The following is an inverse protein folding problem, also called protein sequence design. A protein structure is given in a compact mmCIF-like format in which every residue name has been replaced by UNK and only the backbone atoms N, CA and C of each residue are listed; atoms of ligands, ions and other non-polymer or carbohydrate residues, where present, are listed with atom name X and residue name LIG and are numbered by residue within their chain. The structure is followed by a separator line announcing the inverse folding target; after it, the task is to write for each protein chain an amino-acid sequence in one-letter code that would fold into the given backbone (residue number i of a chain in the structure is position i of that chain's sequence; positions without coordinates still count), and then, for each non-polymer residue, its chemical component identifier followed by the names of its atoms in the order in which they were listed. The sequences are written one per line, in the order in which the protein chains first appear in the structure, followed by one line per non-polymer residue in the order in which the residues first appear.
data_IF_512023170289
#
_entry.id   IF_512023170289
#
_cell.length_a   1.000
_cell.length_b   1.000
_cell.length_c   1.000
_cell.angle_alpha   90.00
_cell.angle_beta   90.00
_cell.angle_gamma   90.00
#
_symmetry.space_group_name_H-M   'P 1'
#
loop_
_entity.id
_entity.type
_entity.pdbx_description
1 polymer ?
#
# COMPACT_ATOMS: atom_id res chain seq x y z
N UNK A 1 30.29 8.49 -0.80
CA UNK A 1 28.91 8.77 -1.17
C UNK A 1 28.32 10.54 -1.43
N UNK A 2 28.32 11.21 -1.14
CA UNK A 2 28.29 13.07 -1.33
C UNK A 2 29.00 12.93 -3.19
N UNK A 3 29.91 12.11 -2.94
CA UNK A 3 30.54 12.21 -4.48
C UNK A 3 29.66 11.67 -5.40
N UNK A 4 28.66 10.38 -5.31
CA UNK A 4 28.38 9.87 -5.83
C UNK A 4 27.02 10.59 -6.02
N UNK A 5 26.50 11.19 -5.75
CA UNK A 5 25.28 12.15 -5.46
C UNK A 5 25.79 13.15 -6.44
N UNK A 6 26.55 14.19 -6.74
CA UNK A 6 26.87 14.98 -7.78
C UNK A 6 27.51 14.30 -8.71
N UNK A 7 27.75 13.14 -9.11
CA UNK A 7 27.99 12.54 -10.24
C UNK A 7 26.13 12.39 -10.92
N UNK A 8 25.48 11.69 -9.87
CA UNK A 8 24.41 11.62 -10.59
C UNK A 8 23.81 12.52 -11.31
N UNK A 9 23.75 13.82 -10.02
CA UNK A 9 23.30 14.98 -10.95
C UNK A 9 24.03 15.76 -12.57
N UNK A 10 24.97 15.59 -12.32
CA UNK A 10 26.13 15.96 -13.70
C UNK A 10 25.49 15.32 -15.09
N UNK A 11 25.08 13.76 -14.91
CA UNK A 11 24.85 13.58 -16.10
C UNK A 11 22.90 13.74 -16.42
N UNK A 12 23.12 14.16 -17.72
CA UNK A 12 21.65 15.22 -18.38
C UNK A 12 20.55 14.14 -17.98
N UNK A 13 20.86 12.66 -18.44
CA UNK A 13 19.87 11.90 -18.87
C UNK A 13 19.28 11.36 -17.44
N UNK A 14 20.24 10.83 -16.47
CA UNK A 14 19.31 11.08 -15.15
C UNK A 14 19.06 11.94 -14.23
N UNK A 15 19.79 13.28 -14.20
CA UNK A 15 18.56 14.39 -13.64
C UNK A 15 17.36 14.77 -14.27
N UNK A 16 16.84 14.74 -15.66
CA UNK A 16 15.87 14.85 -16.43
C UNK A 16 14.88 13.70 -15.51
N UNK A 17 15.18 12.54 -15.96
CA UNK A 17 14.55 11.25 -15.09
C UNK A 17 13.96 11.35 -13.62
N UNK A 18 15.00 11.89 -12.83
CA UNK A 18 14.68 12.46 -11.41
C UNK A 18 13.94 13.26 -11.40
N UNK A 19 14.01 14.45 -12.11
CA UNK A 19 13.44 15.90 -12.09
C UNK A 19 11.63 15.52 -12.01
N UNK A 20 11.47 14.41 -13.73
CA UNK A 20 10.19 14.10 -13.71
C UNK A 20 9.46 13.17 -12.77
N UNK A 21 10.32 12.53 -11.90
CA UNK A 21 9.87 11.77 -10.84
C UNK A 21 9.70 12.83 -9.65
N UNK A 22 10.30 13.61 -9.35
CA UNK A 22 9.79 14.22 -8.47
C UNK A 22 8.61 15.47 -9.07
N UNK A 23 8.26 15.62 -10.36
CA UNK A 23 7.18 16.46 -10.88
C UNK A 23 5.92 15.48 -10.59
N UNK A 24 6.19 14.34 -11.07
CA UNK A 24 5.20 13.44 -10.85
C UNK A 24 4.66 12.93 -9.51
N UNK A 25 5.55 12.80 -8.72
CA UNK A 25 5.29 12.51 -7.44
C UNK A 25 4.93 13.64 -6.49
N UNK A 26 5.12 15.17 -7.45
CA UNK A 26 4.41 16.63 -6.73
C UNK A 26 3.16 16.42 -7.09
N UNK A 27 2.28 16.25 -8.20
CA UNK A 27 1.39 16.36 -8.57
C UNK A 27 0.47 15.60 -8.08
N UNK A 28 1.17 14.20 -7.48
CA UNK A 28 0.36 13.19 -6.90
C UNK A 28 0.34 13.64 -5.37
N UNK A 29 0.92 14.23 -5.03
CA UNK A 29 0.96 14.92 -3.37
C UNK A 29 -0.32 16.37 -3.75
N UNK A 30 -0.18 16.76 -4.95
CA UNK A 30 -1.11 18.10 -4.97
C UNK A 30 -2.73 17.55 -5.09
N UNK A 31 -2.81 16.09 -5.65
CA UNK A 31 -4.13 15.72 -5.98
C UNK A 31 -4.53 15.19 -4.55
N UNK A 32 -3.63 14.75 -3.76
CA UNK A 32 -4.19 14.82 -2.33
C UNK A 32 -4.46 15.75 -1.35
N UNK A 33 -4.46 16.62 -1.53
CA UNK A 33 -5.31 17.78 -0.96
C UNK A 33 -6.00 18.03 -1.70
N UNK A 34 -7.30 17.67 -2.75
CA UNK A 34 -8.13 18.03 -3.44
C UNK A 34 -8.78 17.63 -2.86
N UNK A 35 -10.27 17.74 -2.23
CA UNK A 35 -11.40 17.04 -1.76
C UNK A 35 -12.12 16.97 -2.33
N UNK A 36 -13.23 15.75 -2.37
CA UNK A 36 -14.48 15.36 -2.75
C UNK A 36 -15.40 16.65 -2.99
N UNK A 37 -16.25 17.25 -4.07
CA UNK A 37 -17.58 18.54 -4.11
C UNK A 37 -18.83 18.21 -2.43
N UNK A 38 -18.25 16.69 -2.25
CA UNK A 38 -20.17 16.17 -1.42
C UNK A 38 -19.89 16.62 0.30
N UNK A 39 -18.09 17.00 0.80
CA UNK A 39 -18.54 17.29 2.02
C UNK A 39 -17.90 18.90 2.52
N UNK A 40 -18.70 19.01 3.89
CA UNK A 40 -18.48 20.16 4.51
C UNK A 40 -17.11 20.09 5.02
N UNK A 41 -16.55 21.09 5.19
CA UNK A 41 -15.03 21.65 6.11
C UNK A 41 -15.11 21.21 7.57
N UNK A 42 -16.06 19.82 8.44
CA UNK A 42 -16.26 19.84 9.48
C UNK A 42 -15.31 18.86 9.83
N UNK A 43 -14.21 18.73 10.28
CA UNK A 43 -13.34 18.08 10.62
C UNK A 43 -14.12 16.37 11.05
N UNK A 44 -13.35 15.27 10.12
CA UNK A 44 -14.83 14.27 9.94
C UNK A 44 -13.36 13.52 11.74
N UNK A 45 -14.17 14.12 12.57
CA UNK A 45 -14.24 13.21 14.11
C UNK A 45 -14.50 11.56 14.15
N UNK A 46 -13.91 10.73 13.37
CA UNK A 46 -14.44 9.22 13.47
C UNK A 46 -14.35 8.99 14.39
N UNK A 47 -15.22 7.98 14.86
CA UNK A 47 -15.03 7.51 15.89
C UNK A 47 -14.01 5.97 16.30
N UNK A 48 -13.83 5.57 17.29
CA UNK A 48 -12.38 5.33 17.70
C UNK A 48 -11.82 3.56 16.99
N UNK A 49 -12.89 2.86 16.61
CA UNK A 49 -12.87 1.88 15.69
C UNK A 49 -12.70 2.17 14.42
N UNK A 50 -13.66 2.99 14.29
CA UNK A 50 -13.52 3.47 12.35
C UNK A 50 -12.19 4.32 12.16
N UNK A 51 -12.03 4.95 12.68
CA UNK A 51 -10.47 5.89 12.71
C UNK A 51 -9.63 4.91 12.45
N UNK A 52 -9.47 3.79 13.29
CA UNK A 52 -8.63 2.66 13.38
C UNK A 52 -8.54 1.87 11.78
N UNK A 53 -9.12 1.50 11.10
CA UNK A 53 -9.90 1.01 10.05
C UNK A 53 -9.34 1.64 8.75
N UNK A 54 -9.48 3.14 9.19
CA UNK A 54 -9.29 4.34 8.02
C UNK A 54 -7.89 4.64 8.16
N UNK A 55 -7.15 4.72 9.19
CA UNK A 55 -5.65 4.76 9.21
C UNK A 55 -4.83 3.61 8.61
N UNK A 56 -5.58 2.27 8.81
CA UNK A 56 -4.67 1.07 8.17
C UNK A 56 -4.89 1.32 6.52
N UNK A 57 -5.95 1.58 6.16
CA UNK A 57 -5.77 1.64 4.71
C UNK A 57 -5.18 2.49 4.22
N UNK A 58 -4.96 4.14 4.87
CA UNK A 58 -4.64 5.15 4.86
C UNK A 58 -3.16 5.05 4.56
N UNK A 59 -2.56 4.38 5.26
CA UNK A 59 -1.30 3.78 4.99
C UNK A 59 -0.65 3.04 3.88
N UNK A 60 -1.50 2.29 3.63
CA UNK A 60 -1.31 1.48 2.38
C UNK A 60 -1.61 1.83 0.98
N UNK A 61 -2.93 2.67 1.36
CA UNK A 61 -3.52 3.35 -0.13
C UNK A 61 -2.55 5.01 -0.29
N UNK A 62 -1.60 5.22 0.48
CA UNK A 62 -1.05 6.56 0.36
C UNK A 62 -1.63 7.47 0.83
N UNK A 63 -2.67 7.21 1.21
CA UNK A 63 -4.09 8.69 1.23
C UNK A 63 -4.49 8.85 3.15
N UNK A 64 -4.27 9.74 3.49
CA UNK A 64 -5.16 9.93 4.27
C UNK A 64 -7.11 10.00 4.39
N UNK A 65 -7.33 8.77 4.84
CA UNK A 65 -8.98 8.44 5.20
C UNK A 65 -9.63 9.64 5.33
N UNK A 66 -9.25 9.63 5.96
CA UNK A 66 -9.90 10.77 7.25
C UNK A 66 -10.32 12.12 6.10
N UNK A 67 -10.03 12.30 5.26
CA UNK A 67 -10.56 13.97 4.26
C UNK A 67 -10.94 12.57 2.74
N UNK A 68 -12.14 12.51 2.71
CA UNK A 68 -12.21 12.16 1.42
C UNK A 68 -12.28 13.05 0.47
N UNK A 69 -10.98 12.49 -0.21
CA UNK A 69 -9.52 13.11 -1.40
C UNK A 69 -10.28 12.28 -2.79
N UNK A 70 -10.05 12.95 -3.78
CA UNK A 70 -10.23 12.05 -5.43
C UNK A 70 -9.51 10.79 -5.13
N UNK A 71 -8.16 11.08 -4.42
CA UNK A 71 -7.37 9.74 -4.16
C UNK A 71 -7.79 8.71 -3.24
N UNK A 72 -9.17 9.18 -2.95
CA UNK A 72 -9.59 8.28 -1.64
C UNK A 72 -9.06 6.80 -1.42
N UNK A 73 -9.33 5.90 -2.86
CA UNK A 73 -8.94 4.65 -2.63
C UNK A 73 -7.02 4.80 -2.60
N UNK A 74 -6.61 5.40 -3.68
CA UNK A 74 -5.14 5.64 -3.65
C UNK A 74 -4.93 4.39 -4.74
N UNK A 75 -3.19 4.06 -4.63
CA UNK A 75 -3.50 2.95 -5.68
C UNK A 75 -3.60 1.39 -5.46
N UNK A 76 -4.11 1.24 -3.68
CA UNK A 76 -4.14 -0.07 -3.68
C UNK A 76 -5.11 -0.65 -4.39
N UNK A 77 -6.31 -0.58 -5.50
CA UNK A 77 -6.87 -1.28 -6.91
C UNK A 77 -6.16 -1.93 -7.32
N UNK A 78 -4.89 -1.11 -7.79
CA UNK A 78 -3.82 -1.47 -9.07
C UNK A 78 -3.30 -2.52 -8.65
N UNK A 79 -2.78 -2.42 -7.42
CA UNK A 79 -2.15 -3.43 -5.96
C UNK A 79 -2.69 -4.74 -6.49
N UNK A 80 -3.94 -4.69 -5.83
CA UNK A 80 -5.27 -5.92 -5.68
C UNK A 80 -4.98 -6.09 -7.01
N UNK A 81 -5.10 -5.60 -8.09
CA UNK A 81 -5.49 -6.47 -9.43
C UNK A 81 -4.01 -6.83 -9.79
N UNK A 82 -2.90 -6.57 -9.64
CA UNK A 82 -1.67 -6.98 -9.91
C UNK A 82 -1.34 -8.09 -9.18
N UNK A 83 -1.27 -7.98 -8.34
CA UNK A 83 -1.08 -9.55 -6.94
C UNK A 83 -2.56 -10.45 -7.60
N UNK A 84 -3.51 -10.06 -8.26
CA UNK A 84 -4.11 -11.55 -8.20
C UNK A 84 -3.66 -11.94 -9.70
N UNK A 85 -3.52 -11.40 -10.86
CA UNK A 85 -2.70 -11.67 -11.85
C UNK A 85 -1.60 -12.42 -11.61
N UNK A 86 -0.55 -12.20 -10.73
CA UNK A 86 0.70 -12.49 -10.53
C UNK A 86 0.48 -14.13 -9.73
N UNK A 87 -0.36 -14.03 -8.92
CA UNK A 87 -1.22 -15.58 -8.35
C UNK A 87 -1.80 -16.37 -9.36
N UNK A 88 -2.50 -15.32 -9.96
CA UNK A 88 -3.30 -16.63 -11.55
C UNK A 88 -2.38 -16.86 -12.51
N UNK A 89 -1.52 -16.57 -12.43
CA UNK A 89 -0.35 -16.93 -13.36
C UNK A 89 0.61 -17.87 -12.99
N UNK A 90 0.55 -18.17 -11.43
CA UNK A 90 1.28 -19.60 -11.29
C UNK A 90 0.16 -20.69 -11.39
N UNK A 91 -1.23 -20.68 -10.88
CA UNK A 91 -2.12 -21.40 -10.69
C UNK A 91 -2.75 -21.96 -12.30
N UNK A 92 -3.15 -20.91 -13.22
CA UNK A 92 -3.50 -21.09 -14.67
C UNK A 92 -2.45 -21.02 -15.33
N UNK A 93 -2.33 -22.25 -16.29
CA UNK A 93 -1.56 -22.61 -17.03
C UNK A 93 -1.64 -21.55 -18.77
N UNK A 94 -2.60 -21.11 -19.06
CA UNK A 94 -3.13 -19.89 -20.07
C UNK A 94 -1.93 -18.71 -19.99
N UNK A 95 -2.03 -18.12 -18.67
CA UNK A 95 -1.40 -17.11 -17.86
C UNK A 95 -0.09 -17.54 -18.12
N UNK A 96 0.36 -18.52 -17.03
CA UNK A 96 1.50 -18.61 -17.42
C UNK A 96 2.65 -18.85 -18.40
N UNK A 97 1.95 -19.49 -19.94
CA UNK A 97 2.15 -19.19 -20.85
C UNK A 97 2.55 -17.88 -21.64
N UNK A 98 1.75 -17.12 -20.79
CA UNK A 98 2.12 -15.81 -21.83
C UNK A 98 2.77 -14.71 -20.75
N UNK A 99 3.05 -15.69 -19.75
CA UNK A 99 4.71 -15.24 -18.83
C UNK A 99 5.77 -15.47 -19.41
N UNK A 100 5.61 -16.70 -19.96
CA UNK A 100 7.06 -17.45 -21.03
C UNK A 100 7.26 -16.66 -22.60
N UNK A 101 6.35 -15.87 -22.73
CA UNK A 101 6.73 -15.51 -24.35
C UNK A 101 7.16 -13.95 -24.15
N UNK A 102 7.70 -13.72 -23.47
CA UNK A 102 8.47 -13.23 -22.46
C UNK A 102 7.93 -11.52 -22.94
N UNK A 103 8.36 -10.42 -23.24
CA UNK A 103 8.36 -8.77 -23.38
C UNK A 103 6.72 -8.80 -23.51
N UNK A 104 6.30 -9.48 -25.07
CA UNK A 104 5.04 -9.30 -25.50
C UNK A 104 3.87 -9.72 -24.60
N UNK A 105 4.06 -10.94 -23.66
CA UNK A 105 3.21 -11.37 -23.07
C UNK A 105 2.81 -10.62 -21.24
N UNK A 106 4.03 -10.02 -21.07
CA UNK A 106 3.97 -9.14 -20.13
C UNK A 106 3.41 -7.67 -20.24
N UNK A 107 3.07 -7.21 -21.66
CA UNK A 107 2.40 -6.23 -22.13
C UNK A 107 0.70 -6.72 -21.99
N UNK A 108 0.80 -8.28 -21.97
CA UNK A 108 -0.79 -8.27 -22.37
C UNK A 108 -1.50 -8.52 -20.88
N UNK A 109 -0.52 -9.36 -19.94
CA UNK A 109 -1.07 -9.51 -18.67
C UNK A 109 -1.01 -7.77 -18.58
N UNK A 110 -0.34 -7.36 -18.00
CA UNK A 110 -0.76 -5.52 -17.97
C UNK A 110 -2.02 -4.99 -18.16
N UNK A 111 -2.24 -5.47 -19.85
CA UNK A 111 -3.42 -4.80 -20.29
C UNK A 111 -4.82 -5.76 -19.18
N UNK A 112 -4.98 -6.75 -19.29
CA UNK A 112 -5.86 -7.23 -18.44
C UNK A 112 -5.59 -6.97 -17.19
N UNK A 113 -4.19 -6.24 -16.91
CA UNK A 113 -4.50 -5.86 -14.79
C UNK A 113 -5.09 -4.49 -14.73
N UNK A 114 -4.93 -3.56 -16.08
CA UNK A 114 -5.74 -2.75 -16.50
C UNK A 114 -6.82 -2.68 -16.35
N UNK A 115 -7.47 -3.13 -17.26
CA UNK A 115 -9.50 -3.41 -17.23
C UNK A 115 -9.66 -4.11 -15.36
N UNK A 116 -8.76 -5.39 -14.96
CA UNK A 116 -9.25 -5.89 -13.75
C UNK A 116 -9.74 -4.43 -12.68
N UNK A 117 -8.34 -3.55 -12.49
CA UNK A 117 -8.47 -2.87 -12.24
C UNK A 117 -9.03 -1.30 -12.09
N UNK A 118 -10.03 -1.61 -12.86
CA UNK A 118 -11.06 -0.44 -12.96
C UNK A 118 -12.28 -1.16 -12.81
N UNK A 119 -12.55 -1.92 -12.98
CA UNK A 119 -13.26 -3.23 -12.14
C UNK A 119 -13.13 -3.10 -10.81
N UNK A 120 -12.05 -3.47 -9.95
CA UNK A 120 -12.14 -3.43 -8.89
C UNK A 120 -12.32 -1.90 -8.35
N UNK A 121 -11.81 -0.50 -9.00
CA UNK A 121 -12.02 0.25 -8.45
C UNK A 121 -13.06 0.90 -8.48
N UNK A 122 -13.88 0.35 -9.09
CA UNK A 122 -15.59 1.04 -9.24
C UNK A 122 -15.78 0.11 -8.33
N UNK A 123 -16.08 -1.13 -8.27
CA UNK A 123 -16.39 -1.90 -6.63
C UNK A 123 -16.24 -1.18 -5.23
N UNK A 124 -14.72 -0.81 -4.96
CA UNK A 124 -14.43 -0.66 -3.95
C UNK A 124 -14.66 0.39 -3.67
N UNK A 125 -15.01 1.68 -4.69
CA UNK A 125 -15.32 2.57 -4.42
C UNK A 125 -16.46 2.99 -3.87
N UNK A 126 -17.43 1.97 -4.73
CA UNK A 126 -18.66 1.94 -4.07
C UNK A 126 -19.03 1.64 -2.53
N UNK A 127 -18.05 0.48 -2.37
CA UNK A 127 -18.24 -0.17 -0.67
C UNK A 127 -17.46 0.74 -0.17
N UNK A 128 -16.43 1.68 -0.18
CA UNK A 128 -16.18 2.76 0.67
C UNK A 128 -16.98 4.13 0.86
N UNK A 129 -17.80 4.11 0.09
CA UNK A 129 -18.50 5.15 0.04
C UNK A 129 -19.75 5.05 1.07
N UNK A 130 -20.09 3.54 0.43
CA UNK A 130 -21.36 2.86 1.57
C UNK A 130 -20.89 2.89 2.87
N UNK A 131 -19.86 2.29 3.10
CA UNK A 131 -19.27 2.04 4.68
C UNK A 131 -18.91 3.51 5.67
N UNK A 132 -18.58 4.28 4.79
CA UNK A 132 -18.38 6.16 4.80
C UNK A 132 -20.04 6.68 5.34
N UNK A 133 -20.81 6.41 4.65
CA UNK A 133 -22.15 6.73 4.75
C UNK A 133 -22.45 6.00 5.77
N UNK A 134 -22.74 5.13 5.79
CA UNK A 134 -23.51 3.76 7.04
C UNK A 134 -22.53 4.33 8.37
N UNK A 135 -21.07 4.34 8.22
CA UNK A 135 -20.69 4.92 9.74
C UNK A 135 -20.32 5.85 10.30
N UNK A 136 -21.18 7.02 9.34
CA UNK A 136 -21.02 8.76 10.65
C UNK A 136 -22.44 8.80 10.16
N UNK A 137 -22.35 8.60 11.53
CA UNK A 137 -23.84 9.18 12.15
C UNK A 137 -24.36 10.78 11.55
N UNK A 138 -25.24 11.35 10.97
CA UNK A 138 -26.26 12.24 10.46
C UNK A 138 -25.09 13.60 10.11
N UNK A 139 -24.15 13.99 10.89
CA UNK A 139 -22.93 15.57 10.97
C UNK A 139 -22.19 15.67 10.50
N UNK A 140 -21.64 15.20 9.35
CA UNK A 140 -20.03 15.05 8.48
C UNK A 140 -20.23 15.20 6.84
N UNK A 141 -21.57 15.07 6.58
CA UNK A 141 -21.76 15.29 5.21
C UNK A 141 -22.80 16.05 5.33
N UNK A 142 -22.60 17.11 4.22
CA UNK A 142 -23.59 18.82 4.07
C UNK A 142 -24.59 18.80 3.96
N UNK A 143 -25.61 19.40 4.74
CA UNK A 143 -27.10 19.34 4.58
C UNK A 143 -27.63 19.68 3.18
N UNK A 144 -26.76 19.92 2.31
CA UNK A 144 -26.80 20.48 1.03
C UNK A 144 -27.20 19.56 0.39
N UNK A 145 -26.64 17.76 0.42
CA UNK A 145 -26.66 16.81 -0.63
C UNK A 145 -27.35 15.60 0.15
N UNK A 146 -28.43 16.07 0.81
CA UNK A 146 -29.10 14.79 1.05
C UNK A 146 -30.77 14.94 0.25
N UNK A 147 -30.97 14.09 0.08
CA UNK A 147 -32.24 14.36 -0.94
C UNK A 147 -33.28 14.46 0.11
N UNK A 148 -34.14 15.50 0.80
CA UNK A 148 -35.41 16.41 0.95
C UNK A 148 -35.65 15.17 1.99
N UNK A 149 -34.60 15.57 3.02
CA UNK A 149 -35.06 15.15 4.49
C UNK A 149 -35.09 13.33 4.82
N UNK A 150 -34.30 12.73 3.96
CA UNK A 150 -33.41 11.39 4.26
C UNK A 150 -31.76 11.66 4.51
N UNK A 151 -32.09 10.36 5.52
CA UNK A 151 -30.21 10.00 5.49
C UNK A 151 -29.45 9.43 4.78
N UNK A 152 -29.76 9.95 3.41
CA UNK A 152 -29.53 9.36 2.26
C UNK A 152 -28.97 9.85 1.49
N UNK A 153 -27.31 9.79 0.44
CA UNK A 153 -26.73 11.16 -0.78
C UNK A 153 -27.67 10.59 -1.66
N UNK A 154 -28.12 11.26 -2.61
CA UNK A 154 -28.46 11.80 -3.87
C UNK A 154 -28.08 10.62 -4.57
N UNK A 155 -28.62 9.43 -5.28
CA UNK A 155 -28.40 8.46 -6.26
C UNK A 155 -26.97 8.68 -6.96
N UNK A 156 -27.56 10.29 -8.24
CA UNK A 156 -26.64 10.78 -8.55
C UNK A 156 -25.09 11.32 -8.06
N UNK A 157 -25.15 11.64 -6.83
CA UNK A 157 -23.93 12.45 -6.32
C UNK A 157 -23.08 10.69 -5.85
N UNK A 158 -23.79 10.01 -5.63
CA UNK A 158 -23.22 8.84 -5.30
C UNK A 158 -22.53 8.23 -6.62
N UNK A 159 -22.97 8.43 -7.73
CA UNK A 159 -22.32 7.82 -9.08
C UNK A 159 -21.20 8.83 -9.22
N UNK A 160 -21.39 10.33 -9.28
CA UNK A 160 -20.28 11.43 -9.09
C UNK A 160 -19.49 11.19 -8.57
N UNK A 161 -19.43 10.38 -7.76
CA UNK A 161 -18.20 10.34 -6.50
C UNK A 161 -17.56 8.87 -6.77
N UNK A 162 -18.50 8.15 -7.03
CA UNK A 162 -18.01 6.98 -7.43
C UNK A 162 -16.75 6.99 -8.84
N UNK A 163 -17.74 7.76 -9.58
CA UNK A 163 -16.47 7.99 -11.06
C UNK A 163 -15.71 9.37 -10.12
N UNK A 164 -15.28 9.76 -10.10
CA UNK A 164 -14.33 10.74 -9.48
C UNK A 164 -13.39 10.24 -9.18
N UNK A 165 -13.71 8.90 -7.86
CA UNK A 165 -12.60 7.83 -6.76
C UNK A 165 -12.33 7.13 -7.90
N UNK A 166 -12.71 6.51 -8.55
CA UNK A 166 -12.69 5.66 -10.12
C UNK A 166 -11.09 6.49 -10.85
N UNK A 167 -11.82 7.21 -11.32
CA UNK A 167 -11.45 8.27 -12.07
C UNK A 167 -9.57 8.47 -11.27
N UNK A 168 -9.49 9.20 -10.28
CA UNK A 168 -8.60 9.68 -9.66
C UNK A 168 -7.24 8.41 -8.93
N UNK A 169 -8.30 7.41 -8.93
CA UNK A 169 -7.07 5.99 -9.03
C UNK A 169 -6.69 5.34 -10.46
N UNK A 170 -7.64 5.68 -11.46
CA UNK A 170 -6.48 5.18 -12.53
C UNK A 170 -5.76 6.29 -13.01
N UNK A 171 -5.74 7.52 -12.76
CA UNK A 171 -4.97 8.61 -12.63
C UNK A 171 -3.60 8.16 -12.03
N UNK A 172 -3.63 7.87 -10.98
CA UNK A 172 -2.91 7.08 -10.22
C UNK A 172 -2.31 5.91 -10.58
N UNK A 173 -2.72 5.23 -11.19
CA UNK A 173 -1.78 4.06 -11.80
C UNK A 173 -1.63 4.45 -13.50
N UNK A 174 -1.97 5.45 -13.97
CA UNK A 174 -1.10 6.35 -15.27
C UNK A 174 0.05 7.01 -14.73
N UNK A 175 -0.16 7.58 -13.77
CA UNK A 175 1.37 8.43 -13.03
C UNK A 175 2.26 7.56 -12.66
N UNK A 176 2.22 5.81 -12.61
CA UNK A 176 2.78 5.19 -11.47
C UNK A 176 3.84 4.65 -13.01
N UNK A 177 2.71 4.07 -13.84
CA UNK A 177 3.23 3.50 -15.33
C UNK A 177 4.28 4.62 -15.80
N UNK A 178 3.85 5.66 -15.75
CA UNK A 178 4.55 7.08 -16.50
C UNK A 178 6.01 7.17 -15.93
N UNK A 179 5.99 6.77 -14.66
CA UNK A 179 7.32 6.60 -13.96
C UNK A 179 7.66 5.51 -13.95
N UNK A 180 7.63 4.66 -14.26
CA UNK A 180 7.86 3.04 -14.85
C UNK A 180 8.86 3.14 -16.45
N UNK A 181 8.43 4.22 -17.30
CA UNK A 181 8.88 4.20 -18.79
C UNK A 181 10.11 5.64 -18.49
N UNK A 182 9.59 6.62 -18.37
CA UNK A 182 10.10 7.48 -17.86
C UNK A 182 11.26 8.15 -17.23
N UNK A 183 10.41 7.49 -15.93
CA UNK A 183 11.03 7.65 -14.47
C UNK A 183 12.42 6.74 -13.86
N UNK A 184 13.02 6.57 -12.57
CA UNK A 184 13.46 5.57 -12.55
C UNK A 184 12.84 5.01 -11.17
N UNK A 185 13.52 3.31 -11.43
CA UNK A 185 12.76 2.71 -10.72
C UNK A 185 11.28 2.03 -10.93
N UNK A 186 11.04 1.47 -9.83
CA UNK A 186 9.11 1.04 -10.18
C UNK A 186 8.40 2.54 -9.51
N UNK A 187 7.64 2.69 -10.04
CA UNK A 187 6.62 3.94 -10.37
C UNK A 187 5.65 3.64 -8.86
N UNK A 188 5.10 2.49 -8.68
CA UNK A 188 4.04 1.87 -8.08
C UNK A 188 4.54 1.87 -6.75
N UNK A 189 5.94 1.02 -6.93
CA UNK A 189 6.88 1.10 -4.91
C UNK A 189 6.90 2.58 -4.91
N UNK A 190 7.42 3.84 -5.71
CA UNK A 190 7.17 4.96 -5.41
C UNK A 190 6.52 5.84 -5.01
N UNK A 191 5.26 5.32 -5.32
CA UNK A 191 4.05 5.90 -5.11
C UNK A 191 3.74 5.54 -3.38
N UNK A 192 3.83 4.19 -3.14
CA UNK A 192 3.50 3.65 -1.42
C UNK A 192 4.71 4.18 -0.78
N UNK A 193 6.07 4.58 -1.50
CA UNK A 193 6.86 5.07 -0.88
C UNK A 193 6.92 6.58 -0.19
N UNK A 194 6.73 7.38 -1.37
CA UNK A 194 6.16 8.71 -1.45
C UNK A 194 4.97 8.96 -0.23
N UNK A 195 3.87 7.96 -0.13
CA UNK A 195 2.69 8.18 0.80
C UNK A 195 3.42 7.87 1.80
N UNK A 196 3.65 6.71 2.30
CA UNK A 196 4.31 6.37 3.94
C UNK A 196 5.52 7.33 4.54
N UNK A 197 6.37 7.94 3.72
CA UNK A 197 7.06 9.13 3.31
C UNK A 197 6.12 10.40 4.38
N UNK A 198 5.29 10.68 3.60
CA UNK A 198 4.36 12.02 3.50
C UNK A 198 3.27 11.57 5.28
N UNK A 199 3.50 10.53 5.77
CA UNK A 199 2.69 10.90 6.70
C UNK A 199 3.58 10.78 7.90
N UNK A 200 5.02 10.41 7.43
CA UNK A 200 6.05 10.87 8.56
C UNK A 200 6.08 12.11 9.67
N UNK A 201 6.11 13.00 8.41
CA UNK A 201 6.39 14.46 9.26
C UNK A 201 4.66 14.63 10.11
N UNK A 202 3.93 14.47 10.27
CA UNK A 202 2.75 14.49 10.57
C UNK A 202 2.92 13.68 11.77
N UNK A 203 3.47 12.42 12.09
CA UNK A 203 3.73 11.45 13.07
C UNK A 203 4.81 12.29 13.77
N UNK A 204 5.88 12.71 13.29
CA UNK A 204 6.87 13.50 14.00
C UNK A 204 5.80 14.61 14.93
N UNK A 205 5.05 15.57 14.45
CA UNK A 205 4.49 16.62 14.48
C UNK A 205 3.33 16.30 15.94
N UNK A 206 3.17 15.08 15.64
CA UNK A 206 2.32 14.93 16.65
C UNK A 206 3.46 14.34 18.27
N UNK A 207 4.00 13.54 17.89
CA UNK A 207 5.11 13.19 18.62
C UNK A 207 5.36 14.54 19.41
N UNK A 208 5.57 15.77 18.90
CA UNK A 208 6.39 16.75 19.44
C UNK A 208 4.94 17.64 20.42
N UNK A 209 3.94 17.32 19.89
CA UNK A 209 2.47 17.78 20.17
C UNK A 209 2.17 17.22 21.58
N UNK A 210 2.52 15.93 21.62
CA UNK A 210 2.40 15.29 23.06
C UNK A 210 3.56 15.08 24.00
N UNK A 211 4.58 15.57 23.40
CA UNK A 211 5.56 15.88 24.35
C UNK A 211 4.92 16.92 25.33
N UNK A 212 4.87 16.06 26.94
CA UNK A 212 4.90 17.57 27.78
C UNK A 212 6.08 17.22 28.47
N UNK A 213 6.24 18.20 29.16
CA UNK A 213 7.75 18.65 29.89
C UNK A 213 7.80 17.89 31.37
N UNK A 214 7.04 16.60 31.51
CA UNK A 214 6.75 15.83 32.74
C UNK A 214 7.74 14.82 32.62
N UNK A 215 8.82 14.10 33.74
CA UNK A 215 9.21 12.79 33.62
C UNK A 215 7.97 11.85 34.03
N UNK A 216 6.99 11.89 33.59
CA UNK A 216 5.83 10.63 33.53
C UNK A 216 6.23 9.25 33.53
N UNK A 217 7.34 8.29 34.01
CA UNK A 217 7.66 6.83 34.54
C UNK A 217 6.30 6.28 33.38
N UNK A 218 6.54 5.21 32.75
CA UNK A 218 5.77 4.18 31.52
C UNK A 218 4.06 4.27 31.99
N UNK A 219 3.40 4.56 33.07
CA UNK A 219 2.26 4.13 33.45
C UNK A 219 0.87 4.98 33.51
N UNK A 220 1.50 6.49 32.49
CA UNK A 220 0.44 7.82 32.30
C UNK A 220 0.95 8.03 30.63
N UNK A 221 -0.39 8.11 29.60
CA UNK A 221 -0.30 8.42 28.59
C UNK A 221 -0.12 10.10 28.02
N UNK A 222 1.76 10.07 28.49
CA UNK A 222 2.42 11.25 28.26
C UNK A 222 3.69 10.60 27.81
N UNK A 223 3.67 11.07 26.85
CA UNK A 223 5.36 10.35 25.86
C UNK A 223 6.67 11.47 26.91
N UNK A 224 7.17 10.61 27.34
CA UNK A 224 8.19 11.26 28.45
C UNK A 224 9.45 11.25 27.35
N UNK A 225 10.33 12.30 27.69
CA UNK A 225 11.85 12.34 27.12
C UNK A 225 12.59 10.63 27.36
N UNK A 226 12.02 10.12 27.90
CA UNK A 226 12.55 8.26 28.31
C UNK A 226 12.34 7.51 27.13
N UNK A 227 10.87 7.63 27.08
CA UNK A 227 10.44 7.20 25.54
C UNK A 227 10.60 7.33 24.65
N UNK A 228 10.66 8.91 24.14
CA UNK A 228 11.28 9.05 23.00
C UNK A 228 12.44 8.80 23.04
N UNK A 229 13.76 8.14 23.76
CA UNK A 229 14.65 8.16 23.16
C UNK A 229 14.82 6.58 23.12
N UNK A 230 14.24 5.93 24.09
CA UNK A 230 13.90 4.18 23.71
C UNK A 230 13.11 4.07 22.00
N UNK A 231 12.15 4.99 21.87
CA UNK A 231 11.81 5.07 20.40
C UNK A 231 12.83 5.45 19.45
N UNK A 232 13.18 6.49 19.64
CA UNK A 232 14.55 6.43 18.61
C UNK A 232 15.68 5.50 18.53
N UNK A 233 16.42 5.18 19.79
CA UNK A 233 17.20 4.11 19.12
C UNK A 233 16.37 2.70 19.14
N UNK A 234 14.93 2.51 19.23
CA UNK A 234 14.10 1.00 18.16
C UNK A 234 14.29 1.60 17.18
N UNK A 235 13.96 2.97 16.78
CA UNK A 235 14.09 3.13 15.48
C UNK A 235 15.18 2.99 14.84
N UNK A 236 16.23 3.31 14.46
CA UNK A 236 17.63 3.20 14.85
C UNK A 236 18.01 1.75 14.33
N UNK A 237 18.04 0.58 15.65
CA UNK A 237 17.87 -0.40 15.76
C UNK A 237 17.29 -1.17 14.50
N UNK A 238 16.22 -1.17 14.12
CA UNK A 238 15.37 -1.32 13.47
C UNK A 238 15.48 -0.98 12.05
N UNK A 239 15.87 -0.10 11.36
CA UNK A 239 16.50 0.53 10.28
C UNK A 239 17.91 -0.37 10.19
N UNK A 240 18.80 -0.50 10.99
CA UNK A 240 20.05 -1.14 11.12
C UNK A 240 19.87 -2.37 10.86
N UNK A 241 18.99 -3.40 11.59
CA UNK A 241 18.66 -4.68 11.13
C UNK A 241 18.30 -4.87 10.04
N UNK A 242 17.20 -4.19 9.53
CA UNK A 242 16.45 -4.35 7.81
C UNK A 242 17.55 -4.41 6.70
N UNK A 243 18.71 -2.64 6.98
CA UNK A 243 19.94 -3.27 6.65
C UNK A 243 20.68 -4.03 6.09
N UNK A 244 21.07 -4.50 7.43
CA UNK A 244 21.64 -6.10 7.19
C UNK A 244 21.25 -6.76 6.40
N UNK A 245 19.87 -7.11 7.21
CA UNK A 245 19.55 -8.57 6.44
C UNK A 245 19.02 -8.08 4.98
N UNK A 246 19.06 -7.55 4.29
CA UNK A 246 18.63 -6.65 2.75
C UNK A 246 19.85 -6.72 2.11
N UNK A 247 21.11 -6.30 3.09
CA UNK A 247 22.41 -6.67 2.01
C UNK A 247 23.45 -7.81 2.51
N UNK A 248 22.74 -8.25 3.30
CA UNK A 248 22.82 -10.04 3.49
C UNK A 248 23.18 -10.57 2.18
N UNK A 249 23.92 -11.43 1.66
CA UNK A 249 23.95 -12.43 0.68
C UNK A 249 24.85 -13.57 0.61
N UNK A 250 24.30 -14.90 0.99
CA UNK A 250 25.18 -15.87 0.53
C UNK A 250 25.96 -16.32 -0.75
N UNK A 251 26.95 -15.88 -1.11
CA UNK A 251 28.29 -16.19 -2.31
C UNK A 251 28.12 -17.67 -2.23
N UNK A 252 27.50 -18.17 -3.58
CA UNK A 252 28.06 -19.55 -4.02
C UNK A 252 28.81 -19.27 -4.90
N UNK A 253 30.14 -19.95 -5.14
CA UNK A 253 31.46 -20.14 -5.34
C UNK A 253 31.17 -21.13 -6.94
N UNK A 254 31.18 -20.22 -8.25
CA UNK A 254 30.79 -21.49 -8.99
C UNK A 254 32.05 -20.89 -9.91
N UNK A 255 32.37 -22.11 -10.46
CA UNK A 255 33.57 -22.50 -11.43
C UNK A 255 33.26 -22.00 -13.20
N UNK A 256 33.32 -21.03 -13.90
CA UNK A 256 33.02 -21.08 -15.32
C UNK A 256 34.22 -21.74 -15.75
N UNK A 257 32.95 -23.01 -16.83
CA UNK A 257 34.28 -23.56 -17.62
C UNK A 257 35.07 -22.86 -18.23
N UNK A 258 36.47 -23.88 -18.22
CA UNK A 258 37.40 -23.01 -18.77
C UNK A 258 37.66 -23.32 -20.37
N UNK A 259 38.14 -22.72 -21.01
CA UNK A 259 37.68 -22.70 -22.58
C UNK A 259 38.85 -22.96 -22.41
N UNK A 260 39.74 -23.91 -23.38
CA UNK A 260 41.22 -24.09 -23.72
C UNK A 260 41.50 -23.52 -25.83
N UNK A 261 42.02 -22.37 -26.15
CA UNK A 261 41.94 -22.19 -27.27
C UNK A 261 43.19 -22.00 -27.63
N UNK A 262 43.82 -22.81 -28.21
CA UNK A 262 45.48 -23.40 -28.44
C UNK A 262 46.45 -23.28 -27.20
N UNK A 263 47.25 -23.06 -27.03
CA UNK A 263 48.26 -23.47 -25.67
C UNK A 263 47.66 -22.61 -24.30
N UNK A 264 46.77 -21.95 -24.75
CA UNK A 264 46.38 -20.70 -23.69
C UNK A 264 44.98 -21.48 -23.24
N UNK A 265 44.95 -21.81 -21.64
CA UNK A 265 43.81 -21.76 -20.98
C UNK A 265 43.35 -20.40 -20.36
N UNK A 266 42.26 -19.75 -21.60
CA UNK A 266 41.60 -18.85 -21.24
C UNK A 266 40.33 -19.40 -20.13
N UNK A 267 39.81 -18.26 -19.22
CA UNK A 267 38.61 -18.45 -18.24
C UNK A 267 39.45 -19.22 -16.77
N UNK A 268 38.22 -19.26 -15.97
CA UNK A 268 38.61 -19.91 -14.61
C UNK A 268 38.36 -18.87 -13.65
N UNK A 269 38.03 -17.98 -14.17
CA UNK A 269 37.82 -17.37 -12.82
C UNK A 269 36.95 -17.25 -11.46
N UNK A 270 36.75 -17.50 -10.33
CA UNK A 270 36.34 -17.53 -9.55
C UNK A 270 35.19 -16.70 -9.51
N UNK A 271 34.16 -17.07 -10.06
CA UNK A 271 33.02 -15.84 -9.87
C UNK A 271 32.09 -16.87 -8.89
N UNK A 272 30.78 -16.00 -8.55
CA UNK A 272 29.97 -16.34 -7.53
C UNK A 272 28.83 -15.79 -7.53
N UNK A 273 27.94 -16.55 -7.70
CA UNK A 273 26.64 -16.08 -7.49
C UNK A 273 26.10 -15.63 -6.20
N UNK A 274 25.68 -14.25 -6.25
CA UNK A 274 24.92 -13.66 -5.13
C UNK A 274 23.67 -14.23 -4.79
N UNK A 275 23.67 -15.32 -3.70
CA UNK A 275 21.79 -15.42 -3.30
C UNK A 275 21.45 -14.35 -2.29
N UNK A 276 20.96 -13.31 -2.15
CA UNK A 276 20.55 -13.14 -1.15
C UNK A 276 19.71 -13.25 -0.11
N UNK A 277 19.58 -13.11 0.96
CA UNK A 277 19.12 -13.78 2.42
C UNK A 277 17.18 -13.39 1.66
N UNK A 278 16.84 -12.53 2.03
CA UNK A 278 15.23 -11.68 1.10
C UNK A 278 15.39 -11.49 -0.29
N UNK A 279 15.14 -12.65 -1.55
CA UNK A 279 15.18 -12.20 -2.68
C UNK A 279 13.38 -11.58 -3.09
N UNK A 280 12.06 -11.76 -2.15
CA UNK A 280 11.09 -11.36 -2.36
C UNK A 280 10.95 -9.79 -1.81
N UNK A 281 11.85 -9.29 -1.27
CA UNK A 281 11.91 -8.45 -1.34
C UNK A 281 10.40 -7.42 -0.02
N UNK A 282 9.90 -6.35 -0.60
CA UNK A 282 8.58 -5.69 0.17
C UNK A 282 6.95 -6.34 -0.43
N UNK A 283 7.42 -7.11 -1.39
CA UNK A 283 6.16 -7.72 -1.93
C UNK A 283 5.12 -8.31 -0.92
N UNK A 284 5.79 -9.11 -0.52
CA UNK A 284 4.58 -10.61 0.72
C UNK A 284 4.35 -9.40 1.64
N UNK A 285 4.72 -8.44 2.51
CA UNK A 285 4.35 -7.86 3.34
C UNK A 285 3.12 -7.32 3.24
N UNK A 286 2.91 -6.24 1.68
CA UNK A 286 1.97 -5.74 1.25
C UNK A 286 0.82 -7.14 0.37
N UNK A 287 1.60 -7.95 -0.11
CA UNK A 287 0.20 -9.17 0.04
C UNK A 287 -0.17 -9.80 1.14
N UNK A 288 0.33 -10.02 2.04
CA UNK A 288 -0.28 -10.43 3.23
C UNK A 288 -1.21 -9.37 3.86
N UNK A 289 -0.96 -8.04 3.96
CA UNK A 289 -1.59 -7.46 4.21
C UNK A 289 -3.04 -6.71 2.99
N UNK A 290 -2.80 -6.72 1.70
CA UNK A 290 -3.85 -6.55 1.24
C UNK A 290 -4.99 -8.51 1.22
N UNK A 291 -4.56 -9.25 1.03
CA UNK A 291 -4.97 -10.57 1.56
C UNK A 291 -6.39 -10.55 2.62
N UNK A 292 -5.87 -9.61 3.39
CA UNK A 292 -5.95 -9.55 4.82
C UNK A 292 -7.35 -8.83 4.92
N UNK A 293 -7.50 -7.61 3.76
CA UNK A 293 -7.48 -6.64 3.71
C UNK A 293 -9.56 -6.97 2.96
N UNK A 294 -9.26 -7.96 1.95
CA UNK A 294 -10.39 -8.60 1.26
C UNK A 294 -11.90 -9.23 2.31
N UNK A 295 -11.01 -10.18 3.15
CA UNK A 295 -12.03 -10.90 3.95
C UNK A 295 -12.80 -9.70 4.85
N UNK A 296 -11.54 -9.22 5.05
CA UNK A 296 -12.34 -8.16 6.22
C UNK A 296 -13.48 -6.91 5.48
N UNK A 297 -12.97 -6.36 4.34
CA UNK A 297 -14.64 -5.56 3.86
C UNK A 297 -15.34 -6.50 3.67
N UNK A 298 -15.66 -8.02 3.13
CA UNK A 298 -16.33 -8.44 2.68
C UNK A 298 -17.45 -8.83 3.77
N UNK A 299 -16.65 -9.06 4.91
CA UNK A 299 -17.83 -9.43 6.47
C UNK A 299 -18.04 -8.21 7.04
N UNK A 300 -17.85 -7.05 6.61
CA UNK A 300 -18.29 -5.81 7.17
C UNK A 300 -19.55 -5.51 6.19
N UNK A 301 -19.18 -5.38 5.09
CA UNK A 301 -20.31 -5.72 3.92
C UNK A 301 -21.44 -6.03 4.31
N UNK A 302 -21.29 -7.93 4.36
CA UNK A 302 -22.00 -8.79 4.60
C UNK A 302 -22.55 -8.92 5.93
N UNK A 303 -22.20 -7.96 6.92
CA UNK A 303 -22.81 -7.67 8.13
C UNK A 303 -24.07 -6.80 8.13
N UNK A 304 -23.73 -5.68 6.97
CA UNK A 304 -24.05 -4.93 7.43
C UNK A 304 -25.53 -4.94 6.06
N UNK A 305 -25.14 -6.11 5.51
CA UNK A 305 -26.87 -6.25 4.62
C UNK A 305 -27.58 -7.28 5.33
N UNK A 306 -27.16 -8.04 5.88
CA UNK A 306 -28.21 -9.20 6.73
C UNK A 306 -28.99 -8.26 8.07
N UNK A 307 -30.14 -8.07 7.56
CA UNK A 307 -31.09 -7.83 8.75
C UNK A 307 -32.28 -8.55 8.33
N UNK A 308 -32.73 -8.94 9.66
CA UNK A 308 -33.93 -9.80 9.93
C UNK A 308 -33.22 -11.45 10.77
N UNK A 309 -33.98 -12.07 10.49
CA UNK A 309 -34.11 -13.54 11.01
C UNK A 309 -32.41 -14.35 11.21
N UNK A 310 -31.76 -13.46 10.36
CA UNK A 310 -30.37 -13.91 10.83
C UNK A 310 -29.16 -12.95 11.37
N UNK A 311 -29.74 -12.37 12.15
CA UNK A 311 -28.73 -11.59 13.23
C UNK A 311 -27.57 -11.93 13.67
N UNK A 312 -28.13 -13.54 14.26
CA UNK A 312 -27.03 -14.00 14.90
C UNK A 312 -25.89 -14.31 13.70
N UNK A 313 -25.77 -14.44 12.64
CA UNK A 313 -24.73 -14.39 11.71
C UNK A 313 -24.30 -13.07 10.91
N UNK A 314 -24.98 -12.43 11.56
CA UNK A 314 -25.00 -10.60 11.07
C UNK A 314 -23.51 -10.19 12.59
N UNK A 315 -23.96 -10.61 13.88
CA UNK A 315 -22.93 -10.35 14.47
C UNK A 315 -21.87 -11.31 14.94
N UNK A 316 -22.02 -12.74 13.93
CA UNK A 316 -20.60 -13.46 14.29
C UNK A 316 -19.87 -13.09 13.36
N UNK A 317 -20.12 -12.60 11.91
CA UNK A 317 -19.32 -11.73 10.88
C UNK A 317 -18.86 -10.77 11.56
N UNK A 318 -19.78 -9.70 12.12
CA UNK A 318 -18.90 -8.65 12.83
C UNK A 318 -17.77 -9.12 14.05
N UNK A 319 -18.27 -9.92 14.37
CA UNK A 319 -16.85 -10.37 15.29
C UNK A 319 -15.49 -11.06 14.49
N UNK A 320 -15.89 -11.60 13.02
CA UNK A 320 -15.19 -11.67 12.23
C UNK A 320 -14.11 -10.83 11.90
N UNK A 321 -14.95 -10.13 11.46
CA UNK A 321 -14.45 -8.88 10.48
C UNK A 321 -13.85 -7.36 12.09
N UNK A 322 -14.38 -7.73 13.41
CA UNK A 322 -13.51 -7.26 14.22
C UNK A 322 -12.02 -7.85 14.52
N UNK A 323 -12.22 -9.00 14.62
CA UNK A 323 -11.14 -10.11 14.52
C UNK A 323 -10.21 -9.83 13.82
N UNK A 324 -10.08 -9.77 12.47
CA UNK A 324 -9.20 -9.66 11.37
C UNK A 324 -9.41 -8.12 11.25
N UNK A 325 -9.56 -7.30 11.89
CA UNK A 325 -9.67 -5.69 11.52
C UNK A 325 -8.83 -4.84 12.85
N UNK A 326 -8.73 -6.27 13.98
CA UNK A 326 -8.23 -5.31 15.67
C UNK A 326 -6.44 -5.57 15.38
N UNK A 327 -5.56 -4.80 14.96
CA UNK A 327 -4.02 -5.53 14.98
C UNK A 327 -3.76 -5.15 16.56
N UNK A 328 -4.72 -4.92 18.07
CA UNK A 328 -4.35 -5.06 19.14
C UNK A 328 -4.30 -6.49 19.53
N UNK A 329 -5.42 -7.29 18.51
CA UNK A 329 -5.34 -8.60 18.55
C UNK A 329 -4.76 -9.87 18.30
N UNK A 330 -4.03 -10.53 19.55
CA UNK A 330 -2.86 -11.41 19.14
C UNK A 330 -3.75 -12.82 17.92
N UNK A 331 -4.75 -13.08 17.52
CA UNK A 331 -4.90 -13.43 16.52
C UNK A 331 -4.62 -13.06 15.14
N UNK A 332 -5.14 -11.63 15.08
CA UNK A 332 -4.81 -10.86 13.86
C UNK A 332 -3.13 -11.20 13.65
N UNK A 333 -2.42 -10.63 14.52
CA UNK A 333 -1.12 -10.75 14.29
C UNK A 333 -0.46 -11.61 14.09
N UNK A 334 -0.74 -13.09 14.54
CA UNK A 334 -0.43 -14.16 14.51
C UNK A 334 -0.72 -14.76 13.05
N UNK A 335 -2.08 -14.49 12.32
CA UNK A 335 -2.17 -15.05 11.46
C UNK A 335 -1.40 -13.84 10.04
N UNK A 336 -0.94 -12.24 10.36
CA UNK A 336 -0.93 -11.71 9.72
C UNK A 336 0.78 -12.25 9.69
N UNK A 337 1.94 -12.43 10.71
CA UNK A 337 3.10 -12.96 10.46
C UNK A 337 2.98 -14.24 9.66
N UNK A 338 1.93 -15.60 9.71
CA UNK A 338 2.19 -16.31 9.14
C UNK A 338 2.03 -16.57 7.86
N UNK A 339 0.99 -15.36 7.46
CA UNK A 339 1.14 -14.90 5.94
C UNK A 339 2.35 -14.45 5.22
N UNK A 340 2.95 -13.37 6.21
CA UNK A 340 3.90 -12.98 5.67
C UNK A 340 5.57 -14.05 5.36
N UNK A 341 5.22 -14.70 6.37
CA UNK A 341 6.28 -16.30 6.03
C UNK A 341 5.89 -16.80 4.91
N UNK A 342 4.23 -17.22 4.80
CA UNK A 342 3.91 -18.13 3.65
C UNK A 342 4.43 -17.31 2.60
N UNK A 343 3.77 -16.40 2.05
CA UNK A 343 3.95 -15.14 0.92
C UNK A 343 5.49 -15.62 0.93
N UNK A 344 6.48 -14.81 1.74
CA UNK A 344 7.88 -15.01 1.40
C UNK A 344 8.78 -15.94 1.03
N UNK A 345 8.16 -17.08 1.62
CA UNK A 345 8.82 -18.51 0.96
C UNK A 345 7.96 -18.85 -0.27
N UNK A 346 6.79 -18.78 -0.64
CA UNK A 346 5.97 -18.77 -2.23
C UNK A 346 7.19 -18.15 -3.23
N UNK A 347 7.29 -16.68 -2.90
CA UNK A 347 8.35 -15.50 -3.50
C UNK A 347 9.45 -16.10 -3.87
N UNK A 348 9.96 -16.78 -2.48
CA UNK A 348 11.46 -17.03 -2.68
C UNK A 348 11.50 -18.31 -3.45
N UNK A 349 10.21 -19.21 -3.59
CA UNK A 349 10.84 -20.76 -4.45
C UNK A 349 10.05 -20.53 -5.54
N UNK A 350 9.44 -19.50 -6.12
CA UNK A 350 9.78 -18.89 -7.90
C UNK A 350 9.87 -18.25 -8.13
#
# INVERSE_FOLDING_TARGET
MLEKLRVVFSIPELRQKILLTLALLAIYRIGYHIRLPVLQESSISLGGEVQSFLDKVAVFSATDLRTLTIFGLGIAPYISASIIFQLLGTVWAPIEQLRKEGPAGRKKINEYTRYLTVFICVIQSWVYLRYMIIGQSAGSISDVFFANGSTELSFGWQITSVAIMTAGSLFLMWLGEQIDEYGIGNGVSLLIMAGILAQMPRALWDIRQNMSSNLSGMSNSSIGPDVLLVLAFLFVAVVFAVVFITMAQRRIQMQSAKHVRGRRVMGGSKQFLPLKINQSGVMPIIFASSLLMIPALLFTVLANSVTGWWEGLGVFLNYLANMLQNQGSFFYNLLYVLLIFFFCFFWTSI
#
